data_IF_561146085946
#
_entry.id   IF_561146085946
#
_cell.length_a   1.000
_cell.length_b   1.000
_cell.length_c   1.000
_cell.angle_alpha   90.00
_cell.angle_beta   90.00
_cell.angle_gamma   90.00
#
_symmetry.space_group_name_H-M   'P 1'
#
loop_
_entity.id
_entity.type
_entity.pdbx_description
1 polymer ?
#
# COMPACT_ATOMS: atom_id res chain seq x y z
N UNK A 1 -13.47 13.95 5.23
CA UNK A 1 -13.37 13.06 6.21
C UNK A 1 -12.24 12.61 6.55
N UNK A 2 -11.36 12.34 7.55
CA UNK A 2 -10.49 11.85 7.61
C UNK A 2 -10.76 10.06 7.53
N UNK A 3 -10.23 9.46 7.16
CA UNK A 3 -9.84 7.90 6.67
C UNK A 3 -9.35 7.00 7.95
N UNK A 4 -9.17 5.88 7.58
CA UNK A 4 -8.95 4.95 9.04
C UNK A 4 -7.49 4.66 8.66
N UNK A 5 -6.92 5.03 7.99
CA UNK A 5 -5.10 4.04 7.19
C UNK A 5 -5.98 2.70 6.96
N UNK A 6 -4.92 2.07 6.35
CA UNK A 6 -4.98 0.49 6.73
C UNK A 6 -3.58 -0.35 6.63
N UNK A 7 -3.74 -1.34 7.04
CA UNK A 7 -2.28 -2.37 7.07
C UNK A 7 -2.61 -3.35 6.28
N UNK A 8 -1.60 -3.28 5.22
CA UNK A 8 -1.34 -4.38 4.21
C UNK A 8 0.03 -5.66 5.35
N UNK A 9 -0.79 -6.56 4.95
CA UNK A 9 0.45 -7.68 5.31
C UNK A 9 0.22 -8.86 4.66
N UNK A 10 1.60 -8.84 4.44
CA UNK A 10 2.25 -10.06 3.28
C UNK A 10 2.94 -10.97 4.16
N UNK A 11 3.29 -12.34 3.85
CA UNK A 11 4.41 -12.65 4.00
C UNK A 11 5.53 -13.38 2.97
N UNK A 12 6.76 -13.09 3.47
CA UNK A 12 7.49 -12.96 2.36
C UNK A 12 7.96 -14.69 1.91
N UNK A 13 7.48 -14.81 0.55
CA UNK A 13 7.75 -15.98 -0.13
C UNK A 13 9.15 -15.88 -0.42
N UNK A 14 9.57 -17.49 -0.69
CA UNK A 14 10.86 -17.75 -0.62
C UNK A 14 11.52 -17.29 -2.25
N UNK A 15 10.96 -16.36 -3.16
CA UNK A 15 11.41 -15.73 -4.42
C UNK A 15 11.55 -14.89 -4.34
N UNK A 16 11.49 -14.04 -2.66
CA UNK A 16 11.86 -12.59 -2.57
C UNK A 16 12.94 -12.85 -1.54
N UNK A 17 13.56 -13.43 -1.23
CA UNK A 17 14.53 -13.85 -0.36
C UNK A 17 15.85 -13.09 -0.66
N UNK A 18 16.15 -12.80 0.56
CA UNK A 18 17.56 -11.58 0.07
C UNK A 18 17.44 -10.59 -0.58
N UNK A 19 16.33 -10.34 -0.92
CA UNK A 19 15.82 -9.01 -1.62
C UNK A 19 16.22 -8.03 -1.47
N UNK A 20 16.42 -6.68 -1.19
CA UNK A 20 15.95 -5.36 -0.84
C UNK A 20 14.55 -5.17 -0.61
N UNK A 21 14.57 -5.09 0.62
CA UNK A 21 12.87 -4.43 0.69
C UNK A 21 12.34 -3.53 0.08
N UNK A 22 13.16 -2.87 0.01
CA UNK A 22 12.47 -1.12 -0.95
C UNK A 22 12.66 -1.26 -2.20
N UNK A 23 13.10 -2.28 -3.07
CA UNK A 23 12.81 -2.68 -4.23
C UNK A 23 11.90 -3.76 -4.49
N UNK A 24 11.70 -4.44 -3.68
CA UNK A 24 10.52 -5.66 -3.48
C UNK A 24 9.01 -4.54 -2.67
N UNK A 25 9.19 -3.58 -2.08
CA UNK A 25 8.22 -2.70 -2.33
C UNK A 25 7.56 -1.93 -3.30
N UNK A 26 8.49 -1.29 -4.19
CA UNK A 26 8.39 -0.75 -5.65
C UNK A 26 7.84 -1.48 -6.64
N UNK A 27 8.42 -2.83 -6.17
CA UNK A 27 7.66 -4.05 -7.23
C UNK A 27 6.35 -4.70 -6.26
N UNK A 28 6.14 -4.73 -5.57
CA UNK A 28 4.70 -4.97 -4.95
C UNK A 28 3.77 -3.99 -5.13
N UNK A 29 4.26 -2.69 -4.92
CA UNK A 29 3.04 -1.33 -5.18
C UNK A 29 3.63 -0.35 -6.43
N UNK A 30 3.12 -1.09 -7.15
CA UNK A 30 4.12 0.30 -8.46
C UNK A 30 3.42 1.77 -8.58
N UNK A 31 2.61 1.49 -8.00
CA UNK A 31 1.69 2.85 -7.75
C UNK A 31 2.94 4.32 -6.70
N UNK A 32 3.89 3.69 -6.59
CA UNK A 32 4.72 4.66 -5.87
C UNK A 32 6.39 4.31 -5.74
N UNK A 33 6.97 5.60 -6.68
CA UNK A 33 8.37 5.12 -6.85
C UNK A 33 9.28 4.48 -5.75
N UNK A 34 10.33 4.08 -5.74
CA UNK A 34 11.72 4.08 -4.80
C UNK A 34 12.16 5.25 -4.00
N UNK A 35 11.50 6.12 -4.05
CA UNK A 35 12.05 7.69 -3.30
C UNK A 35 10.85 7.59 -2.88
N UNK A 36 9.74 7.39 -3.10
CA UNK A 36 8.29 7.66 -2.28
C UNK A 36 8.54 6.80 -1.03
N UNK A 37 8.54 5.39 -1.56
CA UNK A 37 8.77 4.63 -0.37
C UNK A 37 9.81 4.67 0.89
N UNK A 38 11.06 5.20 0.05
CA UNK A 38 12.22 5.62 0.98
C UNK A 38 11.46 6.28 1.87
N UNK A 39 10.74 7.28 1.59
CA UNK A 39 10.19 8.39 2.40
C UNK A 39 9.00 7.59 3.39
N UNK A 40 8.15 6.79 2.88
CA UNK A 40 7.58 5.68 4.07
C UNK A 40 7.89 4.78 4.85
N UNK A 41 9.26 4.41 4.85
CA UNK A 41 10.11 3.36 5.63
C UNK A 41 10.82 4.83 6.20
N UNK A 42 11.27 6.00 5.96
CA UNK A 42 11.69 6.85 7.23
C UNK A 42 10.96 6.86 7.80
N UNK A 43 9.21 7.31 7.67
CA UNK A 43 8.55 7.36 8.29
C UNK A 43 7.79 6.58 9.53
N UNK A 44 8.18 5.38 9.29
CA UNK A 44 8.24 4.28 9.82
C UNK A 44 6.72 3.78 9.67
N UNK A 45 6.43 3.59 8.25
CA UNK A 45 5.30 2.86 7.73
C UNK A 45 5.26 1.91 7.63
N UNK A 46 6.35 1.49 7.34
CA UNK A 46 6.46 -0.54 7.27
C UNK A 46 7.09 -1.04 8.51
N UNK A 47 7.29 -2.11 8.70
CA UNK A 47 7.75 -3.20 10.16
C UNK A 47 7.76 -4.29 9.04
N UNK A 48 8.98 -5.10 9.67
CA UNK A 48 9.24 -6.49 9.26
C UNK A 48 9.30 -7.00 10.69
N UNK A 49 8.44 -8.29 10.68
CA UNK A 49 8.48 -8.86 11.92
C UNK A 49 8.23 -8.00 13.11
N UNK A 50 7.56 -6.91 12.90
CA UNK A 50 7.13 -6.37 14.07
C UNK A 50 8.14 -5.02 14.33
N UNK A 51 9.19 -4.76 13.79
CA UNK A 51 10.51 -4.28 13.67
C UNK A 51 9.95 -3.21 12.51
N UNK A 52 10.81 -1.82 12.78
CA UNK A 52 10.36 -0.69 11.74
C UNK A 52 11.76 -1.27 10.76
N UNK A 53 11.27 -1.00 9.34
CA UNK A 53 12.44 -1.19 8.59
C UNK A 53 12.85 0.10 8.22
N UNK A 54 14.18 -0.09 7.58
CA UNK A 54 14.66 1.18 6.65
C UNK A 54 15.12 1.08 5.32
N UNK A 55 14.64 0.05 5.26
CA UNK A 55 14.45 0.00 3.01
C UNK A 55 15.66 -1.21 3.03
N UNK A 56 16.88 -0.65 3.18
CA UNK A 56 18.29 -1.88 3.07
C UNK A 56 18.30 -2.83 3.11
N UNK A 57 17.26 -3.77 4.29
CA UNK A 57 17.44 -4.86 5.16
C UNK A 57 16.90 -5.67 3.53
N UNK A 58 17.47 -6.97 3.59
CA UNK A 58 17.33 -7.98 3.11
C UNK A 58 16.26 -9.01 3.28
N UNK A 59 15.27 -9.24 2.54
CA UNK A 59 14.32 -9.62 2.59
C UNK A 59 14.30 -11.44 3.47
N UNK A 60 13.89 -12.02 4.11
CA UNK A 60 13.85 -13.21 5.05
C UNK A 60 12.58 -13.97 4.63
N UNK A 61 12.80 -15.26 4.21
CA UNK A 61 11.62 -16.28 3.61
C UNK A 61 10.66 -16.25 5.31
N UNK A 62 9.35 -16.39 5.50
CA UNK A 62 8.29 -16.79 6.16
C UNK A 62 8.53 -14.70 7.26
N UNK A 63 9.00 -13.99 6.69
CA UNK A 63 9.03 -12.91 8.14
C UNK A 63 7.69 -12.09 6.87
N UNK A 64 7.16 -11.40 8.51
CA UNK A 64 6.12 -11.16 8.23
C UNK A 64 6.56 -9.16 8.06
N UNK A 65 5.74 -8.66 6.53
CA UNK A 65 5.82 -7.60 6.17
C UNK A 65 4.54 -6.90 6.48
N UNK A 66 4.58 -5.69 7.19
CA UNK A 66 3.25 -4.85 7.58
C UNK A 66 3.70 -3.41 7.08
N UNK A 67 2.55 -2.66 5.91
CA UNK A 67 2.93 -1.25 5.69
C UNK A 67 1.89 -0.64 6.30
N UNK A 68 1.74 -0.03 7.35
CA UNK A 68 0.70 0.65 8.37
C UNK A 68 0.69 2.51 7.10
N UNK A 69 -0.12 1.82 6.10
CA UNK A 69 -0.66 3.16 5.31
C UNK A 69 -1.29 4.26 6.18
N UNK A 70 -0.81 5.82 6.37
CA UNK A 70 -1.42 6.56 7.20
C UNK A 70 -3.05 6.93 6.78
N UNK A 71 -3.90 7.29 7.63
CA UNK A 71 -5.10 7.82 7.13
C UNK A 71 -4.91 9.22 6.77
N UNK A 72 -5.60 9.68 5.62
CA UNK A 72 -5.47 10.62 4.62
C UNK A 72 -7.20 11.63 4.84
N UNK A 73 -7.14 12.86 4.93
CA UNK A 73 -8.10 13.40 4.40
C UNK A 73 -8.88 13.25 3.44
N UNK A 74 -9.18 12.19 3.29
CA UNK A 74 -10.65 12.00 1.70
C UNK A 74 -11.52 13.07 1.35
N UNK A 75 -11.28 13.63 0.35
CA UNK A 75 -12.10 14.90 -0.26
C UNK A 75 -13.63 14.40 -0.01
N UNK A 76 -14.59 15.25 -0.27
CA UNK A 76 -15.99 15.15 -0.01
C UNK A 76 -16.49 14.55 -1.61
N UNK A 77 -17.22 13.49 -1.85
CA UNK A 77 -17.53 12.84 -2.92
C UNK A 77 -18.94 13.15 -3.00
N UNK A 78 -19.56 13.59 -4.93
CA UNK A 78 -20.94 13.90 -4.39
C UNK A 78 -21.53 12.63 -4.36
N UNK A 79 -22.79 12.62 -3.56
CA UNK A 79 -23.80 12.12 -3.02
C UNK A 79 -24.89 11.95 -4.07
N UNK A 80 -25.07 12.15 -5.26
CA UNK A 80 -25.58 12.55 -6.13
C UNK A 80 -25.57 12.59 -7.58
N UNK A 81 -25.86 11.69 -8.46
CA UNK A 81 -25.65 11.46 -9.69
C UNK A 81 -26.94 11.65 -10.62
N UNK A 82 -26.55 12.03 -12.04
CA UNK A 82 -28.30 11.98 -13.04
C UNK A 82 -28.07 11.03 -13.89
N UNK A 83 -28.89 10.07 -13.44
CA UNK A 83 -29.34 9.03 -14.99
C UNK A 83 -29.54 9.36 -16.62
N UNK A 84 -28.12 9.12 -16.98
CA UNK A 84 -28.09 9.42 -18.45
C UNK A 84 -28.86 8.65 -19.60
N UNK A 85 -28.51 7.16 -18.91
CA UNK A 85 -29.08 5.89 -19.61
C UNK A 85 -28.67 5.09 -18.72
N UNK A 86 -30.43 3.94 -19.10
CA UNK A 86 -30.38 3.10 -18.44
C UNK A 86 -31.03 1.94 -18.80
N UNK A 87 -30.18 0.46 -18.82
CA UNK A 87 -30.94 -0.73 -19.42
C UNK A 87 -30.28 -1.85 -18.76
N UNK A 88 -31.26 -3.17 -18.86
CA UNK A 88 -30.65 -4.33 -18.16
C UNK A 88 -29.70 -4.87 -17.51
N UNK A 89 -28.53 -3.87 -18.40
CA UNK A 89 -27.56 -4.50 -18.15
C UNK A 89 -26.20 -3.34 -17.93
N UNK A 90 -26.77 -1.91 -18.30
CA UNK A 90 -25.56 -0.86 -17.85
C UNK A 90 -26.73 0.47 -17.47
N UNK A 91 -25.98 1.20 -16.35
CA UNK A 91 -26.48 2.00 -15.85
C UNK A 91 -25.33 3.35 -15.95
N UNK A 92 -25.70 4.18 -17.05
CA UNK A 92 -24.93 5.62 -17.22
C UNK A 92 -25.30 6.68 -15.82
N UNK A 93 -24.83 7.53 -15.62
CA UNK A 93 -24.61 8.55 -14.48
C UNK A 93 -23.66 10.00 -14.33
#
# INVERSE_FOLDING_TARGET
MLNRGYAYTTIISSEYHGQPLLSHLASLYPHSTPQAWQQKLNNGEVTLNGLTATGSDSLTLGQTLIWNRPPWLEPDAPQHFEVLFEDPHLLAV
#
